data_IF_331107404024
#
_entry.id   IF_331107404024
#
_cell.length_a   1.000
_cell.length_b   1.000
_cell.length_c   1.000
_cell.angle_alpha   90.00
_cell.angle_beta   90.00
_cell.angle_gamma   90.00
#
_symmetry.space_group_name_H-M   'P 1'
#
loop_
_entity.id
_entity.type
_entity.pdbx_description
1 polymer ?
#
# COMPACT_ATOMS: atom_id res chain seq x y z
N UNK A 1 -4.23 -7.81 -61.53
CA UNK A 1 -4.84 -7.82 -60.59
C UNK A 1 -3.96 -8.39 -59.08
N UNK A 2 -3.56 -7.78 -58.22
CA UNK A 2 -2.47 -7.98 -57.73
C UNK A 2 -2.95 -8.78 -56.23
N UNK A 3 -2.08 -10.05 -56.14
CA UNK A 3 -2.46 -11.44 -55.13
C UNK A 3 -2.28 -10.41 -53.76
N UNK A 4 -3.38 -10.60 -52.74
CA UNK A 4 -3.53 -10.08 -51.39
C UNK A 4 -2.46 -10.86 -50.80
N UNK A 5 -1.07 -10.52 -49.84
CA UNK A 5 -0.06 -11.25 -48.84
C UNK A 5 -1.04 -11.84 -48.20
N UNK A 6 -0.52 -13.40 -48.08
CA UNK A 6 -1.08 -13.78 -46.95
C UNK A 6 -0.65 -13.63 -45.41
N UNK A 7 -1.92 -13.52 -44.61
CA UNK A 7 -1.69 -13.30 -42.93
C UNK A 7 -1.20 -14.47 -42.64
N UNK A 8 -0.15 -14.14 -41.66
CA UNK A 8 0.65 -15.27 -41.39
C UNK A 8 -0.50 -16.05 -39.78
N UNK A 9 -0.16 -17.05 -39.99
CA UNK A 9 -1.30 -18.01 -39.24
C UNK A 9 -0.49 -17.72 -37.55
N UNK A 10 0.76 -17.64 -37.51
CA UNK A 10 1.31 -17.43 -36.09
C UNK A 10 1.73 -15.87 -35.78
N UNK A 11 1.56 -15.19 -34.63
CA UNK A 11 2.26 -14.54 -34.37
C UNK A 11 2.80 -14.39 -33.02
N UNK A 12 4.03 -14.13 -32.99
CA UNK A 12 5.29 -14.59 -31.80
C UNK A 12 5.18 -12.93 -30.93
N UNK A 13 5.02 -12.93 -29.78
CA UNK A 13 5.12 -11.85 -28.94
C UNK A 13 5.92 -12.00 -27.63
N UNK A 14 7.06 -11.00 -28.05
CA UNK A 14 8.53 -10.98 -27.29
C UNK A 14 7.77 -9.78 -25.95
N UNK A 15 7.15 -10.71 -24.96
CA UNK A 15 7.52 -9.98 -23.72
C UNK A 15 8.13 -9.67 -22.80
N UNK A 16 8.96 -8.73 -22.49
CA UNK A 16 10.19 -8.67 -21.10
C UNK A 16 9.17 -8.47 -20.46
N UNK A 17 9.66 -9.11 -19.28
CA UNK A 17 8.95 -9.53 -17.79
C UNK A 17 10.45 -9.81 -16.57
N UNK A 18 10.21 -9.42 -15.25
CA UNK A 18 10.88 -9.31 -14.70
C UNK A 18 10.27 -10.89 -13.32
N UNK A 19 11.30 -11.66 -12.92
CA UNK A 19 10.79 -12.41 -11.52
C UNK A 19 11.51 -12.01 -11.01
N UNK A 20 10.59 -11.73 -9.48
CA UNK A 20 10.86 -11.43 -8.68
C UNK A 20 10.41 -11.66 -7.15
N UNK A 21 11.34 -12.20 -5.82
CA UNK A 21 10.61 -12.76 -4.68
C UNK A 21 9.72 -11.39 -3.86
N UNK A 22 8.59 -12.03 -3.47
CA UNK A 22 7.94 -10.95 -2.20
C UNK A 22 7.19 -11.71 -1.48
N UNK A 23 7.68 -11.96 -0.10
CA UNK A 23 6.97 -13.10 0.83
C UNK A 23 7.10 -14.64 0.80
N UNK A 24 8.28 -14.65 0.43
CA UNK A 24 8.45 -15.91 -0.15
C UNK A 24 8.29 -16.24 -1.47
N UNK A 25 7.20 -16.15 -2.50
CA UNK A 25 6.61 -16.31 -3.73
C UNK A 25 7.33 -15.62 -4.53
N UNK A 26 7.58 -16.26 -5.56
CA UNK A 26 7.58 -15.77 -7.28
C UNK A 26 6.59 -15.12 -8.30
N UNK A 27 7.18 -13.87 -8.00
CA UNK A 27 6.22 -13.18 -8.73
C UNK A 27 6.50 -12.54 -9.93
N UNK A 28 5.95 -12.24 -11.07
CA UNK A 28 6.00 -11.87 -12.67
C UNK A 28 5.22 -10.51 -12.20
N UNK A 29 6.68 -9.62 -12.90
CA UNK A 29 6.21 -7.97 -13.26
C UNK A 29 6.42 -7.98 -14.76
N UNK A 30 5.39 -7.71 -15.15
CA UNK A 30 5.19 -7.02 -16.20
C UNK A 30 5.61 -5.78 -16.89
N UNK A 31 6.14 -5.37 -17.67
CA UNK A 31 6.28 -3.63 -17.77
C UNK A 31 5.26 -2.75 -18.02
N UNK A 32 5.54 -1.70 -17.92
CA UNK A 32 4.59 -0.41 -17.42
C UNK A 32 3.97 -0.08 -18.67
N UNK A 33 2.34 -0.66 -18.50
CA UNK A 33 1.38 -0.55 -19.41
C UNK A 33 0.70 -2.32 -19.58
N UNK A 34 1.01 -2.68 -19.20
CA UNK A 34 0.25 -4.22 -19.23
C UNK A 34 -0.45 -4.09 -18.12
N UNK A 35 -1.85 -4.25 -17.84
CA UNK A 35 -2.82 -4.39 -16.97
C UNK A 35 -2.32 -5.51 -16.11
N UNK A 36 -1.61 -5.59 -15.21
CA UNK A 36 -0.93 -6.36 -13.65
C UNK A 36 -2.75 -5.83 -12.71
N UNK A 37 -3.83 -6.77 -12.75
CA UNK A 37 -4.74 -6.53 -11.87
C UNK A 37 -3.79 -6.65 -10.28
N UNK A 38 -3.02 -5.41 -10.13
CA UNK A 38 -2.59 -4.86 -8.82
C UNK A 38 -3.48 -5.53 -7.43
N UNK A 39 -2.77 -6.93 -7.75
CA UNK A 39 -3.40 -7.34 -6.07
C UNK A 39 -3.21 -6.67 -4.56
N UNK A 40 -4.05 -6.59 -4.03
CA UNK A 40 -3.65 -6.09 -2.73
C UNK A 40 -2.47 -6.83 -1.95
N UNK A 41 -1.44 -6.42 -1.90
CA UNK A 41 -0.71 -7.06 -1.02
C UNK A 41 -1.48 -7.62 0.47
N UNK A 42 -1.34 -9.05 0.19
CA UNK A 42 -2.09 -9.27 1.93
C UNK A 42 -0.96 -9.45 2.96
N UNK A 43 0.33 -9.48 2.69
CA UNK A 43 1.56 -9.13 4.06
C UNK A 43 1.18 -7.76 4.03
N UNK A 44 1.12 -6.65 3.95
CA UNK A 44 1.27 -5.59 4.08
C UNK A 44 -0.27 -5.34 5.23
N UNK A 45 -1.14 -5.75 4.24
CA UNK A 45 -2.51 -5.30 4.94
C UNK A 45 -2.49 -6.58 6.31
N UNK A 46 -1.97 -7.29 6.43
CA UNK A 46 -1.35 -8.21 7.33
C UNK A 46 -1.10 -7.89 8.68
N UNK A 47 0.27 -6.82 7.92
CA UNK A 47 0.92 -5.75 8.92
C UNK A 47 0.75 -4.92 9.54
N UNK A 48 -0.52 -4.27 9.11
CA UNK A 48 -1.09 -2.69 9.18
C UNK A 48 -2.27 -3.51 10.54
N UNK A 49 -2.99 -4.40 10.23
CA UNK A 49 -4.14 -4.38 11.06
C UNK A 49 -3.58 -4.78 12.42
N UNK A 50 -2.59 -5.63 12.72
CA UNK A 50 -1.96 -5.60 14.13
C UNK A 50 -1.49 -4.70 14.55
N UNK A 51 -0.64 -3.54 14.08
CA UNK A 51 -0.22 -2.57 14.17
C UNK A 51 -1.01 -1.03 14.45
N UNK A 52 -2.26 -1.32 13.87
CA UNK A 52 -3.62 0.12 14.53
C UNK A 52 -4.05 -1.28 15.80
N UNK A 53 -3.93 -2.26 15.63
CA UNK A 53 -4.66 -2.77 16.75
C UNK A 53 -3.72 -2.56 18.22
N UNK A 54 -2.50 -2.98 18.17
CA UNK A 54 -1.36 -2.87 18.49
C UNK A 54 -1.84 -1.33 19.96
N UNK A 55 -1.54 -0.10 18.74
CA UNK A 55 -1.64 1.48 18.92
C UNK A 55 -2.35 1.79 19.60
N UNK A 56 -3.93 1.20 19.28
CA UNK A 56 -5.13 1.35 19.98
C UNK A 56 -5.13 1.02 21.86
N UNK A 57 -4.23 -0.24 22.05
CA UNK A 57 -4.69 -0.94 23.30
C UNK A 57 -3.44 -0.22 24.27
N UNK A 58 -2.43 0.53 23.00
CA UNK A 58 -1.58 1.26 24.80
C UNK A 58 -2.31 2.96 24.99
N UNK A 59 -3.27 2.73 23.45
CA UNK A 59 -3.83 4.20 23.76
C UNK A 59 -4.81 4.59 24.61
N UNK A 60 -5.68 3.22 24.78
CA UNK A 60 -6.66 2.33 25.76
C UNK A 60 -5.91 2.10 26.86
N UNK A 61 -4.74 2.47 27.15
CA UNK A 61 -3.95 2.05 28.68
C UNK A 61 -4.23 0.87 28.98
N UNK A 62 -4.89 -0.41 28.17
CA UNK A 62 -5.01 -1.77 28.92
C UNK A 62 -3.22 -2.10 28.68
N UNK A 63 -2.46 -1.86 28.20
CA UNK A 63 -0.95 -1.83 28.63
C UNK A 63 -0.37 -0.83 29.15
N UNK A 64 0.71 -1.04 29.66
CA UNK A 64 1.38 0.19 29.96
C UNK A 64 2.53 0.81 29.24
N UNK A 65 2.99 -0.27 29.30
CA UNK A 65 4.24 -0.52 28.01
C UNK A 65 4.66 -1.58 26.99
N UNK A 66 4.96 -1.18 26.00
CA UNK A 66 5.92 -2.04 25.02
C UNK A 66 6.01 -3.52 25.06
N UNK A 67 7.04 -3.54 26.10
CA UNK A 67 7.06 -4.96 26.52
C UNK A 67 6.42 -5.80 27.12
N UNK A 68 5.35 -5.27 28.07
CA UNK A 68 4.00 -5.94 29.03
C UNK A 68 3.25 -5.91 27.51
N UNK A 69 2.89 -5.04 26.55
CA UNK A 69 2.18 -5.89 25.14
C UNK A 69 3.10 -6.73 24.77
N UNK A 70 4.12 -6.83 24.44
CA UNK A 70 4.90 -7.61 23.47
C UNK A 70 4.67 -9.16 24.22
N UNK A 71 4.90 -8.98 25.67
CA UNK A 71 4.91 -10.54 26.16
C UNK A 71 3.43 -11.12 26.41
N UNK A 72 2.65 -10.41 26.65
CA UNK A 72 0.76 -10.52 26.28
C UNK A 72 0.76 -11.18 24.93
N UNK A 73 1.12 -10.59 23.83
CA UNK A 73 0.87 -11.11 22.46
C UNK A 73 1.88 -12.83 21.92
N UNK A 74 2.68 -12.42 22.77
CA UNK A 74 3.99 -13.46 22.78
C UNK A 74 4.67 -13.55 21.42
N UNK A 75 5.18 -12.17 21.11
CA UNK A 75 6.38 -12.18 20.32
C UNK A 75 7.03 -10.71 20.72
N UNK A 76 8.11 -10.96 20.26
CA UNK A 76 9.44 -10.21 20.68
C UNK A 76 9.31 -8.98 20.52
N UNK A 77 9.34 -7.68 21.69
CA UNK A 77 9.69 -6.80 21.37
C UNK A 77 9.99 -5.89 20.67
N UNK A 78 10.95 -6.08 20.22
CA UNK A 78 11.83 -5.50 18.87
C UNK A 78 10.55 -5.74 17.38
N UNK A 79 9.86 -6.96 17.38
CA UNK A 79 9.27 -7.27 16.08
C UNK A 79 8.01 -6.41 16.33
N UNK A 80 7.62 -6.44 17.44
CA UNK A 80 6.03 -5.55 17.64
C UNK A 80 6.40 -4.15 17.52
N UNK A 81 7.75 -3.39 18.12
CA UNK A 81 7.95 -2.16 18.01
C UNK A 81 8.22 -1.58 16.21
N UNK A 82 8.99 -2.81 15.41
CA UNK A 82 9.09 -2.55 14.32
C UNK A 82 7.44 -2.63 13.66
N UNK A 83 7.03 -3.30 13.73
CA UNK A 83 5.76 -3.53 13.47
C UNK A 83 4.72 -1.88 13.31
N UNK A 84 4.63 -1.65 14.68
CA UNK A 84 3.81 -0.40 14.94
C UNK A 84 4.68 0.81 14.64
N UNK A 85 5.70 0.73 13.85
CA UNK A 85 6.45 1.98 13.06
C UNK A 85 5.12 2.01 11.95
N UNK A 86 4.26 0.87 11.20
CA UNK A 86 3.40 1.33 9.82
C UNK A 86 2.84 2.27 10.64
N UNK A 87 1.78 2.53 11.73
CA UNK A 87 1.13 3.38 12.11
C UNK A 87 1.44 5.00 11.90
N UNK A 88 2.66 5.43 12.05
CA UNK A 88 3.58 6.89 11.67
C UNK A 88 3.59 6.64 10.04
N UNK A 89 2.85 5.85 8.84
CA UNK A 89 3.00 6.24 7.73
C UNK A 89 1.68 7.16 7.48
N UNK A 90 1.75 7.88 6.46
CA UNK A 90 1.03 8.99 6.33
C UNK A 90 -0.81 8.45 5.88
N UNK A 91 -1.73 8.60 5.71
CA UNK A 91 -3.53 8.27 5.70
C UNK A 91 -2.94 7.85 4.07
N UNK A 92 -2.55 8.81 3.12
CA UNK A 92 -2.41 8.43 1.50
C UNK A 92 -1.75 7.42 1.30
N UNK A 93 -0.54 6.51 2.22
CA UNK A 93 0.27 5.44 1.73
C UNK A 93 -0.63 4.47 2.49
N UNK A 94 -1.16 4.32 3.35
CA UNK A 94 -2.45 3.59 3.62
C UNK A 94 -3.65 3.10 3.28
N UNK A 95 -3.92 3.99 3.13
CA UNK A 95 -5.11 3.89 1.46
C UNK A 95 -4.64 3.60 0.42
N UNK A 96 -3.23 3.88 -0.01
CA UNK A 96 -3.01 3.41 -1.65
C UNK A 96 -2.25 1.65 -0.83
N UNK A 97 -2.07 1.15 0.07
CA UNK A 97 -1.60 0.07 0.42
C UNK A 97 -2.94 -0.94 0.66
N UNK A 98 -4.16 -0.17 0.95
CA UNK A 98 -5.61 -0.94 1.52
C UNK A 98 -6.03 -1.15 -0.34
N UNK A 99 -5.69 -0.23 -0.88
CA UNK A 99 -6.29 -0.18 -2.68
C UNK A 99 -5.81 -0.70 -3.54
N UNK A 100 -4.53 -1.59 -2.81
CA UNK A 100 -3.00 -2.48 -4.12
C UNK A 100 -2.59 -1.59 -4.91
N UNK A 101 -3.04 0.05 -4.70
CA UNK A 101 -1.72 1.28 -5.73
C UNK A 101 -1.07 1.05 -4.65
N UNK A 102 -0.22 0.46 -4.37
CA UNK A 102 0.97 0.97 -3.66
C UNK A 102 1.85 0.50 -4.91
N UNK A 103 3.30 1.34 -4.82
CA UNK A 103 4.75 1.26 -5.27
C UNK A 103 4.78 -0.29 -5.30
N UNK A 104 5.44 -0.83 -6.52
CA UNK A 104 6.35 -2.34 -5.82
C UNK A 104 7.23 -2.28 -5.09
N UNK A 105 7.97 -1.56 -4.93
CA UNK A 105 9.38 -1.00 -4.67
C UNK A 105 8.53 -0.92 -2.56
N UNK A 106 7.32 -0.60 -2.37
CA UNK A 106 6.30 -0.38 -0.77
C UNK A 106 6.47 -1.79 -0.38
N UNK A 107 7.64 -2.53 0.10
CA UNK A 107 7.96 -3.59 0.45
C UNK A 107 7.76 -3.89 2.10
N UNK A 108 6.82 -4.81 2.64
CA UNK A 108 7.20 -4.89 4.24
C UNK A 108 8.13 -4.70 5.03
N UNK A 109 9.58 -4.89 4.46
CA UNK A 109 10.96 -4.64 4.59
C UNK A 109 11.51 -2.81 4.84
N UNK A 110 11.27 -2.33 3.88
CA UNK A 110 11.14 -1.08 3.78
C UNK A 110 10.40 -0.15 4.87
N UNK A 111 9.09 -0.38 5.11
CA UNK A 111 7.94 0.21 5.76
C UNK A 111 8.60 -0.14 6.82
N UNK A 112 9.18 -1.22 7.50
CA UNK A 112 9.66 -1.07 8.84
C UNK A 112 11.05 -0.47 9.20
N UNK A 113 11.81 0.03 8.19
CA UNK A 113 12.94 0.75 8.46
C UNK A 113 12.40 1.90 9.20
N UNK A 114 13.60 2.57 9.91
CA UNK A 114 13.52 4.32 10.10
C UNK A 114 12.62 5.06 9.28
N UNK A 115 11.69 5.30 9.40
CA UNK A 115 10.72 6.99 8.35
C UNK A 115 11.41 8.11 8.93
N UNK A 116 11.42 9.09 8.12
CA UNK A 116 11.63 10.25 8.36
C UNK A 116 10.77 10.76 9.12
N UNK A 117 10.64 11.63 10.47
CA UNK A 117 9.88 12.10 11.28
C UNK A 117 8.55 13.26 10.49
N UNK A 118 9.12 13.39 9.65
CA UNK A 118 8.33 14.38 8.47
C UNK A 118 7.48 14.23 7.42
N UNK A 119 5.94 14.04 7.84
CA UNK A 119 5.10 13.60 6.93
C UNK A 119 5.42 13.92 5.57
N UNK A 120 5.66 15.30 5.28
CA UNK A 120 5.56 15.59 4.42
C UNK A 120 6.87 14.96 3.32
N UNK A 121 7.99 14.65 4.02
CA UNK A 121 9.00 13.89 2.85
C UNK A 121 8.40 12.25 2.63
N UNK A 122 7.22 11.62 2.89
CA UNK A 122 6.38 10.51 2.72
C UNK A 122 5.54 10.82 1.41
N UNK A 123 5.24 12.12 1.96
CA UNK A 123 4.10 12.40 0.20
C UNK A 123 5.15 12.82 -0.69
N UNK A 124 6.32 13.73 -0.95
CA UNK A 124 7.03 14.07 -1.43
C UNK A 124 7.80 12.97 -2.71
N UNK A 125 8.20 11.67 -1.64
CA UNK A 125 8.70 10.63 -2.13
C UNK A 125 7.60 9.69 -3.21
N UNK A 126 6.27 9.69 -2.46
CA UNK A 126 4.61 9.38 -3.63
C UNK A 126 4.50 10.14 -4.86
N UNK A 127 4.62 11.67 -4.54
CA UNK A 127 4.56 13.05 -5.27
C UNK A 127 5.36 12.49 -6.89
N UNK A 128 6.70 12.23 -6.23
CA UNK A 128 7.92 11.84 -7.29
C UNK A 128 7.52 10.31 -8.01
N UNK A 129 7.29 9.55 -7.45
CA UNK A 129 7.09 8.24 -7.87
C UNK A 129 5.78 7.88 -8.58
N UNK A 130 4.56 8.50 -7.88
CA UNK A 130 3.54 8.01 -8.66
C UNK A 130 2.80 9.33 -9.67
N UNK A 131 4.12 9.56 -10.55
CA UNK A 131 3.86 10.07 -12.46
C UNK A 131 2.27 11.19 -11.98
N UNK A 132 2.73 12.36 -11.69
CA UNK A 132 1.69 13.60 -12.50
C UNK A 132 0.23 13.33 -11.17
N UNK A 133 0.60 14.50 -10.86
CA UNK A 133 -1.36 14.90 -10.03
C UNK A 133 -2.09 15.58 -10.79
N UNK A 134 -1.96 15.05 -12.57
CA UNK A 134 -3.27 15.43 -12.94
C UNK A 134 -3.73 13.95 -13.39
N UNK A 135 -3.56 12.70 -12.65
CA UNK A 135 -4.40 11.30 -13.08
C UNK A 135 -5.42 11.52 -11.68
N UNK A 136 -5.15 11.76 -10.11
CA UNK A 136 -5.52 11.42 -9.28
C UNK A 136 -6.99 12.46 -8.83
N UNK A 137 -7.31 13.62 -10.02
CA UNK A 137 -8.19 14.51 -9.92
C UNK A 137 -9.18 13.97 -10.78
N UNK A 138 -9.30 13.14 -11.37
CA UNK A 138 -10.36 12.85 -12.60
C UNK A 138 -10.60 11.23 -12.47
N UNK A 139 -10.44 10.29 -11.38
CA UNK A 139 -10.99 9.36 -11.13
C UNK A 139 -12.23 9.17 -9.94
N UNK A 140 -11.86 10.40 -9.52
CA UNK A 140 -13.02 10.35 -8.64
C UNK A 140 -14.13 11.12 -9.00
N UNK A 141 -14.48 11.27 -10.06
CA UNK A 141 -15.49 12.06 -10.87
C UNK A 141 -16.18 11.00 -11.93
N UNK A 142 -16.27 9.44 -11.28
CA UNK A 142 -16.64 8.76 -12.39
C UNK A 142 -17.71 7.74 -11.59
N UNK A 143 -19.21 8.70 -11.06
CA UNK A 143 -20.26 7.63 -11.29
C UNK A 143 -20.42 7.18 -10.39
N UNK A 144 -20.51 7.54 -8.56
CA UNK A 144 -22.22 6.79 -8.52
C UNK A 144 -23.37 8.16 -7.42
N UNK A 145 -24.03 8.36 -7.96
CA UNK A 145 -25.19 9.13 -7.59
C UNK A 145 -26.34 8.40 -6.99
N UNK A 146 -25.94 8.15 -6.06
CA UNK A 146 -27.39 7.68 -5.15
C UNK A 146 -27.00 7.91 -3.56
N UNK A 147 -28.25 8.95 -3.02
CA UNK A 147 -28.48 9.23 -1.82
C UNK A 147 -27.78 9.72 -0.38
N UNK A 148 -27.38 10.74 -0.24
CA UNK A 148 -27.77 11.13 0.91
C UNK A 148 -27.30 10.94 2.05
N UNK A 149 -26.38 11.67 2.81
CA UNK A 149 -26.39 11.93 4.25
C UNK A 149 -25.68 11.11 5.49
N UNK A 150 -25.10 11.83 5.84
CA UNK A 150 -24.78 12.15 7.41
C UNK A 150 -23.20 11.24 7.66
N UNK A 151 -21.96 12.11 7.34
CA UNK A 151 -20.97 12.34 7.71
C UNK A 151 -19.96 13.66 7.71
N UNK A 152 -20.27 14.40 8.32
CA UNK A 152 -19.37 15.52 8.58
C UNK A 152 -18.96 15.13 10.28
N UNK A 153 -17.98 14.11 10.33
CA UNK A 153 -17.35 14.11 11.52
C UNK A 153 -15.89 13.49 11.56
N UNK A 154 -15.10 13.36 10.71
CA UNK A 154 -13.86 13.05 11.08
C UNK A 154 -12.88 13.86 10.21
N UNK A 155 -13.34 15.35 10.62
CA UNK A 155 -12.25 16.33 10.56
C UNK A 155 -12.13 17.33 11.45
N UNK A 156 -11.39 16.56 12.77
CA UNK A 156 -10.72 17.36 13.93
C UNK A 156 -10.33 16.14 15.42
N UNK A 157 -10.00 14.93 15.06
CA UNK A 157 -9.17 14.40 16.00
C UNK A 157 -7.82 13.81 16.02
N UNK A 158 -7.06 14.49 16.03
CA UNK A 158 -5.75 13.66 16.45
C UNK A 158 -4.19 15.12 16.35
N UNK A 159 -4.83 15.71 18.00
CA UNK A 159 -3.70 16.51 18.55
C UNK A 159 -3.73 16.65 19.43
N UNK A 160 -3.18 16.53 20.54
CA UNK A 160 -3.12 17.04 21.87
C UNK A 160 -2.05 16.21 22.54
#
# INVERSE_FOLDING_TARGET
>A
MTRAKPVPETVTVHVPFRLVKRGGRKEMQLPDGASSQRKMDNTLVKALAPAFRWQRMLEAGEFTTIAELASHERIAASYLTRTMRLTQLSPDIVEAILDGRQPVEFTLEILRKPLPAEWAIHTNHLQHWLGSRARWSRQSDSGDSREDSGMLGFKKRIQA
#
